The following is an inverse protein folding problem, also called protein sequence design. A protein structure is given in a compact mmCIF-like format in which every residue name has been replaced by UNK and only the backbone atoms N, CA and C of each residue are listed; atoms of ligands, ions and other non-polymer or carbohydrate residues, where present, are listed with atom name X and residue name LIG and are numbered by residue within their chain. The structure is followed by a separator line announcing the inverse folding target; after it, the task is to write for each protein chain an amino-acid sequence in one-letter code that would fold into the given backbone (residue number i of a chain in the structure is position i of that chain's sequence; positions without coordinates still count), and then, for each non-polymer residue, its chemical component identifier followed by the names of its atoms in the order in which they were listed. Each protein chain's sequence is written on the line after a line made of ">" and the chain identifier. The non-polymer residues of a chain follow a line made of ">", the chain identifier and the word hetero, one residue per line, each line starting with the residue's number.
data_IF_420503096292
#
_entry.id   IF_420503096292
#
_cell.length_a   1.000
_cell.length_b   1.000
_cell.length_c   1.000
_cell.angle_alpha   90.00
_cell.angle_beta   90.00
_cell.angle_gamma   90.00
#
_symmetry.space_group_name_H-M   'P 1'
#
loop_
_entity.id
_entity.type
_entity.pdbx_description
1 polymer ?
#
# COMPACT_ATOMS: atom_id res chain seq x y z
N UNK A 1 2.55 -13.47 -1.49
CA UNK A 1 1.22 -13.68 -2.24
C UNK A 1 0.04 -12.64 -1.38
N UNK A 2 -0.36 -11.94 -2.38
CA UNK A 2 -1.58 -11.19 -1.68
C UNK A 2 -3.11 -11.64 -2.75
N UNK A 3 -3.58 -12.28 -2.12
CA UNK A 3 -5.00 -12.60 -3.04
C UNK A 3 -4.61 -13.83 -4.08
N UNK A 4 -3.64 -14.46 -4.59
CA UNK A 4 -3.41 -15.23 -5.10
C UNK A 4 -2.11 -14.77 -6.42
N UNK A 5 -2.04 -12.80 -6.30
CA UNK A 5 -1.02 -12.51 -6.45
C UNK A 5 0.63 -12.48 -6.15
N UNK A 6 1.70 -13.23 -7.42
CA UNK A 6 2.98 -12.88 -6.82
C UNK A 6 3.42 -11.46 -6.79
N UNK A 7 4.00 -10.88 -5.35
CA UNK A 7 4.21 -9.82 -5.33
C UNK A 7 5.57 -9.30 -5.47
N UNK A 8 6.58 -10.24 -5.43
CA UNK A 8 7.67 -10.07 -6.09
C UNK A 8 7.65 -9.74 -7.99
N UNK A 9 7.04 -10.95 -8.69
CA UNK A 9 6.72 -10.63 -9.73
C UNK A 9 6.26 -9.35 -10.14
N UNK A 10 5.24 -9.02 -9.71
CA UNK A 10 4.54 -7.32 -9.21
C UNK A 10 5.24 -6.05 -9.23
N UNK A 11 6.41 -6.07 -8.79
CA UNK A 11 7.40 -5.47 -9.13
C UNK A 11 7.61 -5.16 -10.46
N UNK A 12 7.62 -6.32 -11.31
CA UNK A 12 8.72 -6.49 -12.79
C UNK A 12 7.16 -6.12 -13.82
N UNK A 13 6.02 -6.57 -13.30
CA UNK A 13 5.19 -6.84 -14.32
C UNK A 13 3.65 -6.08 -14.26
N UNK A 14 3.69 -4.97 -15.01
CA UNK A 14 2.51 -3.90 -15.16
C UNK A 14 1.12 -4.75 -14.85
N UNK A 15 0.55 -5.58 -15.26
CA UNK A 15 -0.48 -6.50 -15.42
C UNK A 15 -0.98 -6.92 -14.13
N UNK A 16 0.24 -7.26 -12.80
CA UNK A 16 -0.12 -8.14 -12.00
C UNK A 16 -0.01 -6.50 -10.72
N UNK A 17 1.31 -5.72 -11.41
CA UNK A 17 0.73 -4.50 -10.33
C UNK A 17 -0.67 -3.58 -10.39
N UNK A 18 -0.90 -4.00 -11.54
CA UNK A 18 -2.65 -3.30 -11.62
C UNK A 18 -3.15 -4.00 -10.87
N UNK A 19 -3.38 -5.60 -10.44
CA UNK A 19 -4.34 -6.20 -10.26
C UNK A 19 -3.59 -6.18 -8.68
N UNK A 20 -2.41 -6.17 -8.25
CA UNK A 20 -2.19 -5.65 -6.27
C UNK A 20 -2.93 -4.13 -5.99
N UNK A 21 -3.32 -3.24 -7.41
CA UNK A 21 -3.52 -2.30 -7.17
C UNK A 21 -4.98 -1.96 -6.27
N UNK A 22 -5.87 -3.23 -7.86
CA UNK A 22 -6.90 -3.24 -7.83
C UNK A 22 -7.65 -4.04 -6.05
N UNK A 23 -7.43 -4.92 -5.66
CA UNK A 23 -6.95 -5.70 -4.10
C UNK A 23 -6.58 -4.75 -3.03
N UNK A 24 -5.42 -4.32 -3.34
CA UNK A 24 -5.46 -3.06 -1.49
C UNK A 24 -6.29 -2.23 -1.76
N UNK A 25 -7.02 -1.28 -2.98
CA UNK A 25 -8.46 -0.34 -3.16
C UNK A 25 -9.76 -1.90 -2.46
N UNK A 26 -9.96 -2.81 -2.92
CA UNK A 26 -10.89 -3.70 -2.30
C UNK A 26 -10.50 -4.17 -0.79
N UNK A 27 -9.18 -3.47 -0.28
CA UNK A 27 -9.02 -4.34 1.28
C UNK A 27 -9.55 -2.80 2.07
N UNK A 28 -8.83 -1.67 1.60
CA UNK A 28 -8.26 -0.10 2.31
C UNK A 28 -9.08 0.74 1.80
N UNK A 29 -9.68 0.58 0.35
CA UNK A 29 -10.40 2.25 -0.05
C UNK A 29 -11.23 2.96 1.22
N UNK A 30 -11.93 2.18 1.54
CA UNK A 30 -12.95 2.72 2.38
C UNK A 30 -12.38 3.36 4.05
N UNK A 31 -11.17 2.97 4.10
CA UNK A 31 -10.36 3.25 5.62
C UNK A 31 -9.71 5.02 5.23
N UNK A 32 -9.63 5.05 3.94
CA UNK A 32 -8.89 6.92 4.03
C UNK A 32 -10.22 7.40 3.94
N UNK A 33 -10.01 9.06 4.19
CA UNK A 33 -10.63 9.87 4.99
C UNK A 33 -11.59 10.79 3.11
N UNK A 34 -10.34 10.06 2.29
CA UNK A 34 -11.27 10.53 0.70
C UNK A 34 -11.08 9.56 -0.14
N UNK A 35 -11.92 8.09 0.01
CA UNK A 35 -11.84 7.11 -0.78
C UNK A 35 -11.62 7.17 -2.51
N UNK A 36 -12.88 8.30 -2.91
CA UNK A 36 -12.47 8.95 -4.33
C UNK A 36 -11.35 9.12 -5.08
N UNK A 37 -10.40 10.03 -4.36
CA UNK A 37 -9.62 10.37 -5.01
C UNK A 37 -8.59 9.28 -4.61
N UNK A 38 -8.48 8.37 -3.62
CA UNK A 38 -7.34 7.38 -4.22
C UNK A 38 -7.96 6.14 -5.02
N UNK A 39 -9.08 6.02 -5.02
CA UNK A 39 -9.82 5.07 -6.50
C UNK A 39 -9.80 5.79 -7.86
N UNK A 40 -9.69 6.84 -7.85
CA UNK A 40 -9.73 8.05 -9.17
C UNK A 40 -8.31 8.03 -9.39
N UNK A 41 -7.07 8.38 -8.41
CA UNK A 41 -5.92 8.40 -9.12
C UNK A 41 -5.49 7.94 -10.08
N UNK A 42 -5.72 6.80 -10.41
CA UNK A 42 -5.45 6.09 -12.28
C UNK A 42 -5.81 6.59 -12.92
N UNK A 43 -6.64 7.70 -13.48
CA UNK A 43 -6.87 8.43 -14.70
C UNK A 43 -5.94 8.90 -15.36
N UNK A 44 -5.44 7.87 -16.67
CA UNK A 44 -4.13 7.80 -16.96
C UNK A 44 -3.23 7.18 -17.46
N UNK A 45 -3.47 5.79 -16.50
CA UNK A 45 -2.72 4.79 -16.76
C UNK A 45 -1.06 5.46 -15.39
N UNK A 46 -1.01 5.91 -14.48
CA UNK A 46 -0.74 6.09 -13.67
C UNK A 46 -0.60 5.32 -12.15
N UNK A 47 -1.09 4.12 -12.63
CA UNK A 47 -1.19 3.21 -11.44
C UNK A 47 -0.30 2.67 -10.13
N UNK A 48 1.30 3.20 -10.76
CA UNK A 48 2.62 3.23 -9.69
C UNK A 48 2.47 4.36 -8.77
N UNK A 49 2.24 5.58 -9.88
CA UNK A 49 1.82 6.89 -8.60
C UNK A 49 0.76 7.19 -7.94
N UNK A 50 -0.43 5.96 -8.21
CA UNK A 50 -1.77 6.12 -7.75
C UNK A 50 -1.36 5.09 -6.23
N UNK A 51 -0.65 4.13 -6.52
CA UNK A 51 -0.33 3.61 -5.28
C UNK A 51 0.74 4.42 -4.47
N UNK A 52 1.71 4.85 -4.77
CA UNK A 52 2.90 5.54 -3.88
C UNK A 52 2.18 6.99 -3.43
N UNK A 53 0.93 7.29 -3.69
CA UNK A 53 0.28 8.42 -3.48
C UNK A 53 -0.70 7.65 -1.91
N UNK A 54 -1.50 6.48 -2.42
CA UNK A 54 -1.81 5.65 -1.31
C UNK A 54 -0.94 5.49 -0.24
N UNK A 55 -0.01 5.07 -0.64
CA UNK A 55 0.89 4.86 0.36
C UNK A 55 1.19 6.09 1.22
N UNK A 56 1.32 6.99 0.75
CA UNK A 56 1.72 8.45 1.02
C UNK A 56 0.20 8.88 2.30
N UNK A 57 -0.65 8.64 1.59
CA UNK A 57 -2.10 8.88 3.00
C UNK A 57 -2.12 7.77 3.78
N UNK A 58 -1.99 6.64 3.75
CA UNK A 58 -1.93 6.02 4.60
C UNK A 58 -0.47 6.12 6.22
N UNK A 59 0.22 6.80 5.50
CA UNK A 59 1.22 7.34 6.68
C UNK A 59 0.75 8.63 7.19
N UNK A 60 0.11 9.74 6.81
CA UNK A 60 -0.12 10.66 7.05
C UNK A 60 -1.68 11.07 7.77
N UNK A 61 -2.74 9.63 7.41
CA UNK A 61 -3.26 9.30 8.12
C UNK A 61 -3.44 7.98 8.87
N UNK A 62 -2.56 7.51 9.32
CA UNK A 62 -1.73 6.41 10.17
C UNK A 62 -3.08 5.25 10.07
N UNK A 63 -3.50 5.18 9.37
CA UNK A 63 -4.39 4.05 8.85
C UNK A 63 -3.70 2.62 8.63
N UNK A 64 -3.99 1.57 9.42
CA UNK A 64 -3.76 0.46 10.28
C UNK A 64 -3.77 -0.89 9.08
N UNK A 65 -2.32 -1.07 8.24
CA UNK A 65 -2.83 -2.18 7.23
C UNK A 65 -2.46 -3.27 7.88
N UNK A 66 -3.02 -4.35 7.43
CA UNK A 66 -2.69 -5.91 7.79
C UNK A 66 -0.99 -5.92 7.68
N UNK A 67 0.03 -6.69 8.40
CA UNK A 67 1.35 -7.02 7.87
C UNK A 67 1.36 -7.77 6.72
N UNK A 68 0.67 -8.57 6.03
CA UNK A 68 0.84 -8.73 4.97
C UNK A 68 0.78 -8.28 3.62
N UNK A 69 0.41 -7.03 3.69
CA UNK A 69 -0.03 -5.58 2.89
C UNK A 69 1.33 -4.90 3.09
N UNK A 70 1.86 -4.63 4.48
CA UNK A 70 2.58 -3.57 4.77
C UNK A 70 3.77 -4.98 4.09
N UNK A 71 4.09 -5.87 3.97
CA UNK A 71 5.06 -6.39 3.17
C UNK A 71 5.17 -6.62 1.44
N UNK A 72 4.32 -6.55 1.74
CA UNK A 72 3.80 -6.15 -0.02
C UNK A 72 4.55 -5.15 -0.80
N UNK A 73 3.66 -3.68 0.42
CA UNK A 73 4.24 -2.38 -0.50
C UNK A 73 5.38 -2.59 0.20
N UNK A 74 6.40 -3.42 0.93
CA UNK A 74 8.00 -3.16 1.13
C UNK A 74 8.56 -3.94 0.19
N UNK A 75 7.71 -4.50 -1.09
CA UNK A 75 9.04 -5.54 -1.84
C UNK A 75 8.07 -4.93 -3.56
N UNK A 76 7.10 -4.53 -3.53
CA UNK A 76 6.79 -4.45 -4.78
C UNK A 76 6.33 -3.08 -5.43
N UNK A 77 6.57 -2.21 -4.35
CA UNK A 77 5.87 -0.26 -4.31
C UNK A 77 7.56 0.53 -4.46
N UNK A 78 7.63 1.25 -5.19
CA UNK A 78 8.93 1.96 -4.89
C UNK A 78 8.61 3.34 -4.44
N UNK A 79 8.77 3.15 -3.01
CA UNK A 79 9.25 4.68 -2.03
C UNK A 79 10.31 5.26 -2.79
N UNK A 80 10.20 6.18 -2.82
CA UNK A 80 10.79 7.12 -3.35
C UNK A 80 11.89 8.13 -2.11
N UNK A 81 12.72 8.45 -2.12
CA UNK A 81 14.33 8.72 -0.90
C UNK A 81 13.17 9.69 -0.04
N UNK A 82 12.69 10.66 -0.27
CA UNK A 82 11.86 11.36 0.36
C UNK A 82 11.38 10.56 1.64
N UNK A 83 10.30 9.89 1.28
CA UNK A 83 9.24 9.09 2.01
C UNK A 83 9.61 7.99 2.67
N UNK A 84 11.04 7.56 2.61
CA UNK A 84 11.85 6.17 3.32
C UNK A 84 11.79 6.38 4.70
N UNK A 85 12.21 7.11 5.22
CA UNK A 85 12.27 7.59 6.50
C UNK A 85 10.83 7.27 7.25
N UNK A 86 9.82 7.95 6.61
CA UNK A 86 8.56 8.32 7.03
C UNK A 86 7.34 7.27 7.16
N UNK A 87 7.89 6.24 5.89
CA UNK A 87 7.41 5.08 5.67
C UNK A 87 7.91 3.99 6.99
N UNK A 88 9.66 3.89 6.98
CA UNK A 88 9.66 3.12 8.42
C UNK A 88 9.13 3.32 9.51
N UNK A 89 9.22 4.34 9.68
CA UNK A 89 8.78 4.51 11.32
C UNK A 89 6.87 4.62 11.06
N UNK A 90 6.20 4.56 10.01
CA UNK A 90 4.69 3.83 9.61
C UNK A 90 4.81 2.15 9.86
N UNK A 91 6.21 1.83 8.98
CA UNK A 91 6.14 -0.02 9.56
C UNK A 91 6.29 0.04 10.42
N UNK A 92 7.06 0.69 11.35
CA UNK A 92 7.02 0.29 12.73
C UNK A 92 5.87 0.12 13.80
N UNK A 93 5.24 1.38 13.70
CA UNK A 93 3.71 1.77 13.99
C UNK A 93 2.78 0.17 13.47
N UNK A 94 2.50 -0.10 12.48
CA UNK A 94 1.95 -0.97 11.84
C UNK A 94 2.10 -2.45 12.75
N UNK A 95 3.62 -2.90 12.47
CA UNK A 95 3.91 -3.90 13.24
C UNK A 95 4.03 -4.20 15.04
N UNK A 96 4.04 -2.96 15.46
CA UNK A 96 3.87 -2.91 16.76
C UNK A 96 2.44 -2.87 16.92
N UNK A 97 1.26 -2.57 16.19
CA UNK A 97 -0.03 -2.27 16.81
C UNK A 97 -0.01 -4.11 16.60
N UNK A 98 0.01 -4.54 15.43
CA UNK A 98 -0.40 -6.09 15.35
C UNK A 98 0.13 -7.25 16.40
N UNK A 99 1.51 -6.60 16.50
CA UNK A 99 2.50 -7.37 17.69
C UNK A 99 1.13 -7.45 19.56
N UNK A 100 0.87 -6.39 19.26
CA UNK A 100 0.09 -6.18 21.00
C UNK A 100 -1.26 -6.76 20.75
N UNK A 101 -1.61 -6.81 19.45
CA UNK A 101 -2.91 -7.70 19.37
C UNK A 101 -3.09 -9.01 19.23
N UNK A 102 -2.04 -9.12 18.81
CA UNK A 102 -1.45 -10.90 19.11
C UNK A 102 -1.06 -11.81 20.64
N UNK A 103 -1.67 -10.54 22.07
CA UNK A 103 -1.21 -10.68 22.90
C UNK A 103 -2.35 -10.54 24.02
#
# INVERSE_FOLDING_TARGET
>A
MIHGIDVEEARYDDDLFIALWEEFLTDYSQEFSNPDVVETAPIGGEYELAFELAVRDLIYEDIMISVQWLEAIETAVYISDHWQQRFADYAKRVRAHHARAST
#
